data_IF_657008013263
#
_entry.id   IF_657008013263
#
_cell.length_a   1.000
_cell.length_b   1.000
_cell.length_c   1.000
_cell.angle_alpha   90.00
_cell.angle_beta   90.00
_cell.angle_gamma   90.00
#
_symmetry.space_group_name_H-M   'P 1'
#
loop_
_entity.id
_entity.type
_entity.pdbx_description
1 polymer ?
#
# COMPACT_ATOMS: atom_id res chain seq x y z
N UNK A 1 -7.21 -17.72 15.53
CA UNK A 1 -6.10 -17.56 15.44
C UNK A 1 -5.82 -16.02 16.42
N UNK A 2 -4.78 -15.60 17.05
CA UNK A 2 -4.48 -14.02 17.51
C UNK A 2 -3.48 -13.41 16.34
N UNK A 3 -3.71 -12.49 16.77
CA UNK A 3 -2.52 -11.59 15.70
C UNK A 3 -1.06 -12.29 16.13
N UNK A 4 0.06 -12.32 15.40
CA UNK A 4 1.02 -12.89 15.70
C UNK A 4 1.36 -14.41 15.60
N UNK A 5 -0.13 -15.36 15.99
CA UNK A 5 0.20 -16.90 15.58
C UNK A 5 0.61 -17.09 14.71
N UNK A 6 0.97 -18.43 14.84
CA UNK A 6 1.70 -19.25 13.55
C UNK A 6 1.19 -20.37 13.51
N UNK A 7 1.09 -21.05 11.99
CA UNK A 7 0.36 -22.55 11.78
C UNK A 7 1.28 -23.33 11.23
N UNK A 8 1.55 -24.40 11.20
CA UNK A 8 2.01 -24.77 9.80
C UNK A 8 0.85 -25.63 9.01
N UNK A 9 0.94 -25.12 7.46
CA UNK A 9 0.54 -25.71 6.59
C UNK A 9 0.79 -27.10 6.25
N UNK A 10 -0.21 -28.15 6.72
CA UNK A 10 -0.46 -29.37 6.59
C UNK A 10 -0.43 -30.13 5.11
N UNK A 11 -1.02 -29.16 4.05
CA UNK A 11 -1.02 -29.24 2.26
C UNK A 11 -0.63 -28.45 1.67
N UNK A 12 -0.16 -29.12 0.87
CA UNK A 12 0.45 -28.17 -0.29
C UNK A 12 0.28 -27.04 -0.93
N UNK A 13 -1.67 -27.35 -0.93
CA UNK A 13 -2.58 -26.01 -1.64
C UNK A 13 -3.56 -25.34 -0.99
N UNK A 14 -3.35 -24.33 -0.44
CA UNK A 14 -4.30 -23.74 0.74
C UNK A 14 -5.25 -22.38 -0.13
N UNK A 15 -6.30 -22.15 0.08
CA UNK A 15 -6.93 -20.79 0.20
C UNK A 15 -7.17 -20.04 1.25
N UNK A 16 -6.99 -18.94 0.95
CA UNK A 16 -6.86 -17.55 1.64
C UNK A 16 -8.46 -16.75 1.54
N UNK A 17 -9.31 -17.30 1.79
CA UNK A 17 -10.79 -16.17 1.30
C UNK A 17 -10.94 -15.06 2.52
N UNK A 18 -11.30 -14.09 2.24
CA UNK A 18 -11.42 -12.85 2.99
C UNK A 18 -12.52 -12.18 2.85
N UNK A 19 -13.22 -12.69 4.12
CA UNK A 19 -14.53 -11.80 3.89
C UNK A 19 -14.94 -10.44 4.54
N UNK A 20 -15.97 -9.82 4.69
CA UNK A 20 -16.38 -8.85 5.49
C UNK A 20 -17.86 -8.35 4.83
N UNK A 21 -18.20 -7.66 5.90
CA UNK A 21 -19.60 -6.95 5.65
C UNK A 21 -19.93 -6.08 4.54
N UNK A 22 -18.45 -5.44 4.23
CA UNK A 22 -18.20 -4.56 3.28
C UNK A 22 -17.41 -5.06 1.95
N UNK A 23 -17.36 -4.61 0.65
CA UNK A 23 -16.81 -5.47 -0.15
C UNK A 23 -15.25 -4.95 -0.59
N UNK A 24 -14.76 -5.68 -0.36
CA UNK A 24 -13.21 -5.76 -0.37
C UNK A 24 -12.23 -6.16 -1.50
N UNK A 25 -11.35 -5.49 -2.23
CA UNK A 25 -10.43 -6.16 -3.44
C UNK A 25 -8.94 -6.81 -1.89
N UNK A 26 -9.02 -8.43 -2.90
CA UNK A 26 -7.77 -9.26 -1.59
C UNK A 26 -6.77 -9.32 -2.99
N UNK A 27 -5.50 -8.95 -2.66
CA UNK A 27 -4.68 -9.34 -3.16
C UNK A 27 -3.47 -10.14 -2.66
N UNK A 28 -2.35 -10.88 -3.65
CA UNK A 28 -1.22 -11.50 -3.08
C UNK A 28 -0.02 -11.04 -3.35
N UNK A 29 0.88 -10.55 -2.43
CA UNK A 29 2.43 -10.44 -2.38
C UNK A 29 3.01 -11.29 -2.47
N UNK A 30 3.88 -11.77 -3.74
CA UNK A 30 5.20 -12.65 -3.60
C UNK A 30 5.91 -12.10 -3.26
N UNK A 31 7.23 -12.19 -1.77
CA UNK A 31 8.29 -11.22 -1.44
C UNK A 31 8.79 -12.55 -1.78
N UNK A 32 10.55 -12.17 -1.65
CA UNK A 32 12.12 -12.67 -1.68
C UNK A 32 11.95 -11.88 0.05
N UNK A 33 13.37 -12.82 -0.09
CA UNK A 33 14.03 -12.89 1.48
C UNK A 33 14.16 -11.45 1.98
N UNK A 34 14.17 -10.20 1.05
CA UNK A 34 14.66 -9.02 1.52
C UNK A 34 13.39 -7.77 1.49
N UNK A 35 12.04 -9.06 1.26
CA UNK A 35 10.51 -8.96 2.01
C UNK A 35 10.15 -7.57 0.46
N UNK A 36 10.53 -8.36 -0.70
CA UNK A 36 10.65 -7.30 -1.38
C UNK A 36 9.92 -7.98 -2.88
N UNK A 37 8.80 -7.72 -3.67
CA UNK A 37 8.53 -8.31 -5.24
C UNK A 37 9.61 -8.09 -6.23
N UNK A 38 9.77 -8.98 -6.50
CA UNK A 38 10.90 -9.46 -7.84
C UNK A 38 10.61 -8.57 -9.41
N UNK A 39 9.24 -8.41 -9.73
CA UNK A 39 8.64 -7.69 -10.65
C UNK A 39 6.74 -7.17 -10.18
N UNK A 40 6.36 -6.89 -10.89
CA UNK A 40 5.33 -6.57 -11.28
C UNK A 40 4.33 -7.94 -11.33
N UNK A 41 5.19 -8.92 -11.69
CA UNK A 41 4.14 -10.16 -11.95
C UNK A 41 4.26 -11.17 -10.26
N UNK A 42 4.81 -10.79 -9.59
CA UNK A 42 4.87 -11.24 -7.82
C UNK A 42 3.45 -10.06 -7.48
N UNK A 43 2.70 -9.82 -8.06
CA UNK A 43 1.66 -8.83 -7.67
C UNK A 43 0.88 -9.46 -8.35
N UNK A 44 -0.18 -10.62 -7.26
CA UNK A 44 -2.04 -11.17 -7.65
C UNK A 44 -2.73 -10.22 -7.18
N UNK A 45 -4.12 -9.76 -8.09
CA UNK A 45 -5.20 -9.31 -8.13
C UNK A 45 -6.22 -9.61 -8.74
N UNK A 46 -7.30 -9.09 -8.90
CA UNK A 46 -8.21 -9.32 -9.83
C UNK A 46 -7.84 -8.49 -11.15
N UNK A 47 -7.09 -7.86 -11.36
CA UNK A 47 -6.62 -7.53 -13.10
C UNK A 47 -5.44 -8.52 -13.42
N UNK A 48 -5.06 -9.02 -12.67
CA UNK A 48 -3.57 -9.77 -12.68
C UNK A 48 -3.56 -11.40 -11.84
N UNK A 49 -4.61 -11.88 -12.37
CA UNK A 49 -5.18 -12.77 -11.29
C UNK A 49 -4.02 -14.41 -10.92
N UNK A 50 -3.37 -14.10 -11.55
CA UNK A 50 -2.23 -15.68 -12.04
C UNK A 50 -1.05 -14.75 -11.53
N UNK A 51 -0.06 -15.88 -11.40
CA UNK A 51 1.51 -15.10 -10.61
C UNK A 51 1.85 -16.29 -10.15
N UNK A 52 3.52 -16.51 -9.89
CA UNK A 52 4.13 -17.35 -9.61
C UNK A 52 3.33 -19.14 -8.54
N UNK A 53 2.92 -19.93 -8.94
CA UNK A 53 2.09 -20.36 -7.35
C UNK A 53 1.07 -20.17 -6.84
N UNK A 54 0.53 -18.91 -7.34
CA UNK A 54 -0.57 -18.22 -6.76
C UNK A 54 -1.65 -17.74 -7.64
N UNK A 55 -2.72 -17.72 -7.52
CA UNK A 55 -4.01 -17.07 -7.83
C UNK A 55 -4.91 -16.46 -6.97
N UNK A 56 -5.33 -15.25 -7.89
CA UNK A 56 -6.79 -14.83 -7.06
C UNK A 56 -7.85 -15.23 -7.93
N UNK A 57 -9.07 -15.62 -6.97
CA UNK A 57 -9.93 -15.88 -7.19
C UNK A 57 -11.18 -14.92 -7.26
N UNK A 58 -12.10 -14.08 -7.68
CA UNK A 58 -12.98 -13.14 -7.45
C UNK A 58 -14.42 -14.06 -6.24
N UNK A 59 -14.86 -13.39 -5.46
CA UNK A 59 -16.06 -14.12 -4.71
C UNK A 59 -16.79 -14.01 -5.47
N UNK A 60 -17.37 -14.95 -5.38
CA UNK A 60 -19.01 -15.89 -6.31
C UNK A 60 -20.50 -15.67 -5.14
N UNK A 61 -21.12 -15.06 -5.25
CA UNK A 61 -22.89 -15.08 -4.93
C UNK A 61 -22.76 -14.22 -3.23
N UNK A 62 -21.10 -13.10 -3.53
CA UNK A 62 -21.18 -12.38 -2.24
C UNK A 62 -20.34 -12.90 -1.33
N UNK A 63 -19.89 -14.54 -1.62
CA UNK A 63 -18.72 -14.56 -0.88
C UNK A 63 -17.61 -13.87 -1.05
N UNK A 64 -16.46 -13.92 -0.14
CA UNK A 64 -15.45 -13.12 -0.21
C UNK A 64 -14.22 -13.55 -1.31
N UNK A 65 -13.19 -12.82 -1.99
CA UNK A 65 -12.12 -12.56 -2.63
C UNK A 65 -10.89 -13.65 -2.35
N UNK A 66 -10.28 -14.71 -2.93
CA UNK A 66 -9.63 -15.37 -2.31
C UNK A 66 -7.91 -15.58 -3.07
N UNK A 67 -6.87 -15.58 -2.16
CA UNK A 67 -5.90 -16.08 -2.62
C UNK A 67 -5.60 -17.45 -2.85
N UNK A 68 -5.60 -18.62 -3.74
CA UNK A 68 -5.07 -19.69 -3.64
C UNK A 68 -3.05 -19.56 -4.11
N UNK A 69 -2.85 -20.87 -2.87
CA UNK A 69 -0.96 -20.65 -2.66
C UNK A 69 -0.81 -21.62 -3.22
N UNK A 70 -0.01 -22.82 -4.40
CA UNK A 70 0.58 -23.71 -4.69
C UNK A 70 1.79 -23.75 -4.08
N UNK A 71 1.93 -24.08 -3.08
CA UNK A 71 3.31 -24.12 -2.38
C UNK A 71 3.77 -25.04 -2.65
N UNK A 72 3.97 -25.82 -3.50
CA UNK A 72 4.80 -26.68 -4.49
C UNK A 72 5.41 -25.84 -5.63
N UNK A 73 4.43 -25.01 -6.26
CA UNK A 73 4.88 -23.88 -7.71
C UNK A 73 5.53 -22.74 -7.43
N UNK A 74 5.35 -22.11 -6.25
CA UNK A 74 5.82 -21.00 -5.42
C UNK A 74 7.59 -21.30 -5.64
N UNK A 75 7.93 -20.61 -6.73
CA UNK A 75 9.49 -19.96 -6.73
C UNK A 75 10.26 -20.34 -6.02
N UNK A 76 11.79 -21.15 -5.48
CA UNK A 76 12.56 -20.85 -4.31
C UNK A 76 12.93 -19.78 -3.78
N UNK A 77 12.81 -18.57 -4.10
CA UNK A 77 13.64 -17.77 -3.99
C UNK A 77 12.40 -16.61 -3.61
N UNK A 78 11.10 -17.19 -3.38
CA UNK A 78 9.95 -16.21 -2.97
C UNK A 78 9.59 -17.00 -1.46
N UNK A 79 10.17 -16.54 -0.14
CA UNK A 79 10.33 -16.64 0.76
C UNK A 79 8.38 -16.69 1.96
N UNK A 80 7.59 -15.89 1.29
CA UNK A 80 6.62 -15.42 1.51
C UNK A 80 5.42 -15.07 1.06
N UNK A 81 4.09 -15.16 0.97
CA UNK A 81 3.14 -14.08 0.15
C UNK A 81 2.10 -13.89 1.33
N UNK A 82 2.23 -12.50 0.97
CA UNK A 82 1.40 -11.81 1.64
C UNK A 82 0.00 -11.55 1.28
N UNK A 83 -0.58 -11.70 1.98
CA UNK A 83 -2.47 -11.11 1.41
C UNK A 83 -2.73 -10.36 2.13
N UNK A 84 -3.58 -9.30 1.43
CA UNK A 84 -3.91 -8.42 1.51
C UNK A 84 -5.40 -7.86 1.25
N UNK A 85 -5.91 -6.85 2.02
CA UNK A 85 -6.99 -6.48 2.00
C UNK A 85 -7.69 -4.91 1.47
N UNK A 86 -8.27 -4.03 0.82
CA UNK A 86 -8.53 -2.68 1.01
C UNK A 86 -9.61 -2.65 0.57
N UNK A 87 -10.22 -1.50 1.03
CA UNK A 87 -12.27 -1.20 0.66
C UNK A 87 -11.60 -0.81 -1.23
N UNK A 88 -12.57 -0.92 -1.78
CA UNK A 88 -12.74 -0.26 -3.41
C UNK A 88 -13.48 0.96 -3.41
N UNK A 89 -14.16 0.82 -1.53
CA UNK A 89 -15.08 2.71 -1.73
C UNK A 89 -14.20 3.55 -1.32
N UNK A 90 -14.37 4.41 -2.23
CA UNK A 90 -13.02 6.31 -1.88
C UNK A 90 -13.41 6.95 -0.79
N UNK A 91 -12.43 7.23 0.71
CA UNK A 91 -12.74 7.32 1.99
C UNK A 91 -13.35 6.26 2.80
N UNK A 92 -13.23 5.19 2.27
CA UNK A 92 -13.78 4.18 3.35
C UNK A 92 -12.76 3.74 4.52
N UNK A 93 -12.98 3.30 5.55
CA UNK A 93 -12.06 2.99 6.13
C UNK A 93 -12.51 1.83 6.69
N UNK A 94 -11.58 0.67 8.12
CA UNK A 94 -12.01 -0.03 8.60
C UNK A 94 -12.59 -0.14 9.86
N UNK A 95 -12.53 0.88 9.99
CA UNK A 95 -13.33 1.66 11.35
C UNK A 95 -15.05 0.55 11.58
N UNK A 96 -14.89 -0.10 12.63
CA UNK A 96 -16.01 -0.57 12.54
C UNK A 96 -16.61 -2.28 12.21
N UNK A 97 -15.79 -2.38 11.33
CA UNK A 97 -15.36 -3.51 10.19
C UNK A 97 -14.77 -4.24 10.84
N UNK A 98 -14.92 -5.80 10.35
CA UNK A 98 -14.66 -7.16 11.02
C UNK A 98 -14.47 -8.09 9.49
N UNK A 99 -13.20 -7.98 9.07
CA UNK A 99 -12.73 -8.66 7.61
C UNK A 99 -12.51 -10.03 8.64
N UNK A 100 -12.63 -11.33 8.03
CA UNK A 100 -11.97 -12.17 8.19
C UNK A 100 -11.53 -13.38 7.52
N UNK A 101 -10.09 -13.33 7.34
CA UNK A 101 -9.15 -14.18 6.77
C UNK A 101 -9.64 -16.06 7.61
N UNK A 102 -10.13 -16.43 5.91
CA UNK A 102 -10.35 -18.01 6.71
C UNK A 102 -9.45 -19.05 5.34
N UNK A 103 -8.44 -19.57 5.85
CA UNK A 103 -7.58 -20.29 5.44
C UNK A 103 -8.10 -22.19 5.45
N UNK A 104 -8.19 -22.34 3.96
CA UNK A 104 -8.51 -23.65 3.72
C UNK A 104 -7.41 -24.36 3.02
N UNK A 105 -7.65 -25.79 3.29
CA UNK A 105 -7.30 -26.98 2.01
C UNK A 105 -7.93 -26.11 0.41
N UNK A 106 -7.12 -26.27 -0.91
CA UNK A 106 -7.48 -25.61 -1.66
C UNK A 106 -8.21 -26.50 -2.56
N UNK A 107 -8.15 -28.17 -1.99
CA UNK A 107 -8.61 -29.31 -3.01
C UNK A 107 -10.06 -29.81 -2.23
N UNK A 108 -9.66 -29.71 -0.85
CA UNK A 108 -11.00 -30.59 0.44
C UNK A 108 -11.07 -29.62 0.97
N UNK A 109 -11.54 -28.25 0.74
CA UNK A 109 -11.89 -27.63 1.08
C UNK A 109 -12.12 -26.89 3.31
N UNK A 110 -10.85 -27.93 3.54
CA UNK A 110 -10.72 -28.07 5.24
C UNK A 110 -10.38 -26.81 5.93
N UNK A 111 -10.84 -26.10 6.63
CA UNK A 111 -10.47 -25.18 7.98
C UNK A 111 -9.13 -25.30 8.35
N UNK A 112 -8.29 -24.85 7.84
CA UNK A 112 -7.01 -25.17 8.84
C UNK A 112 -7.19 -23.73 9.68
N UNK A 113 -7.46 -22.52 9.46
CA UNK A 113 -7.24 -21.50 10.33
C UNK A 113 -8.56 -20.13 10.19
N UNK A 114 -8.35 -19.79 11.25
CA UNK A 114 -9.51 -18.38 10.69
C UNK A 114 -9.04 -17.30 11.44
N UNK A 115 -8.65 -16.06 11.15
CA UNK A 115 -8.38 -14.86 11.63
C UNK A 115 -9.00 -13.74 11.22
N UNK A 116 -9.41 -13.13 12.11
CA UNK A 116 -10.17 -11.43 12.58
C UNK A 116 -9.32 -10.78 12.83
N UNK A 117 -8.92 -9.57 12.41
CA UNK A 117 -8.02 -8.79 12.82
C UNK A 117 -8.53 -7.79 14.02
N UNK A 118 -8.39 -7.50 14.82
CA UNK A 118 -8.66 -6.86 16.14
C UNK A 118 -9.07 -5.46 15.88
N UNK A 119 -9.56 -4.56 16.15
CA UNK A 119 -9.12 -2.77 16.29
C UNK A 119 -8.51 -2.32 15.28
N UNK A 120 -9.47 -2.32 13.77
CA UNK A 120 -9.22 -1.75 12.93
C UNK A 120 -10.00 -0.32 13.15
N UNK A 121 -9.14 0.80 12.78
CA UNK A 121 -9.66 1.99 12.62
C UNK A 121 -9.50 2.85 11.35
N UNK A 122 -8.80 3.77 11.02
CA UNK A 122 -8.73 4.92 10.19
C UNK A 122 -7.99 4.29 8.90
N UNK A 123 -7.43 3.14 8.69
CA UNK A 123 -7.09 2.48 7.83
C UNK A 123 -7.80 1.95 6.25
N UNK A 124 -6.92 2.16 5.38
CA UNK A 124 -7.74 1.94 4.21
C UNK A 124 -7.64 0.46 3.06
N UNK A 125 -6.21 0.01 3.94
CA UNK A 125 -5.83 -1.16 3.57
C UNK A 125 -4.88 -2.06 4.37
N UNK A 126 -5.04 -3.45 4.77
CA UNK A 126 -4.72 -4.15 5.74
C UNK A 126 -3.60 -5.20 4.93
N UNK A 127 -2.64 -5.79 6.05
CA UNK A 127 -2.22 -7.30 5.78
C UNK A 127 -2.66 -7.86 6.57
N UNK A 128 -3.64 -8.90 6.15
CA UNK A 128 -4.49 -9.47 6.47
C UNK A 128 -3.92 -11.03 7.71
N UNK A 129 -3.13 -11.69 6.53
CA UNK A 129 -2.45 -12.90 6.43
C UNK A 129 -1.29 -13.53 5.95
N UNK A 130 -0.32 -13.85 6.27
CA UNK A 130 1.35 -14.09 5.24
C UNK A 130 1.58 -15.87 5.38
N UNK A 131 1.60 -16.32 4.00
CA UNK A 131 1.88 -17.54 4.06
C UNK A 131 3.67 -17.59 3.97
N UNK A 132 4.12 -18.33 4.50
CA UNK A 132 5.91 -18.26 4.21
C UNK A 132 6.62 -19.44 4.97
N UNK A 133 7.38 -19.42 4.36
CA UNK A 133 8.60 -20.47 4.37
C UNK A 133 9.28 -20.37 5.59
N UNK A 134 9.69 -21.82 6.32
CA UNK A 134 10.47 -21.59 7.46
C UNK A 134 10.83 -22.87 8.11
N UNK A 135 12.20 -23.02 7.93
CA UNK A 135 12.93 -24.71 8.42
C UNK A 135 12.21 -25.74 7.59
N UNK A 136 12.49 -25.34 6.37
CA UNK A 136 12.09 -26.60 5.53
C UNK A 136 10.68 -26.69 5.43
N UNK A 137 9.71 -26.15 5.74
CA UNK A 137 8.10 -26.05 6.01
C UNK A 137 7.89 -24.59 5.27
N UNK A 138 6.23 -24.49 5.37
CA UNK A 138 5.24 -23.26 4.73
C UNK A 138 4.45 -23.28 6.25
N UNK A 139 3.85 -22.06 6.32
CA UNK A 139 3.33 -21.79 7.62
C UNK A 139 2.61 -20.82 7.61
N UNK A 140 1.71 -20.52 7.95
CA UNK A 140 0.52 -19.47 8.17
C UNK A 140 0.85 -18.22 9.16
N UNK A 141 0.96 -17.15 9.25
CA UNK A 141 0.72 -15.87 9.93
C UNK A 141 -0.10 -15.41 10.43
N UNK A 142 -1.20 -15.16 11.37
CA UNK A 142 -1.86 -13.90 11.56
C UNK A 142 -0.84 -12.65 11.90
N UNK A 143 -1.48 -11.83 11.05
CA UNK A 143 -0.67 -10.31 10.95
C UNK A 143 -1.89 -9.34 11.74
N UNK A 144 -2.51 -8.87 11.04
CA UNK A 144 -3.66 -7.72 10.98
C UNK A 144 -2.82 -6.25 10.85
N UNK A 145 -1.91 -6.22 10.45
CA UNK A 145 -1.45 -4.96 10.32
C UNK A 145 -2.23 -4.21 9.27
N UNK A 146 -2.86 -3.02 9.84
CA UNK A 146 -3.61 -1.47 9.09
C UNK A 146 -2.78 -0.32 8.30
N UNK A 147 -3.18 0.02 7.03
CA UNK A 147 -2.31 0.90 6.40
C UNK A 147 -3.04 1.87 6.35
N UNK A 148 -3.09 3.32 6.97
CA UNK A 148 -3.32 4.68 6.67
C UNK A 148 -3.68 5.15 5.40
N UNK A 149 -2.32 5.26 4.90
CA UNK A 149 -1.74 5.51 3.57
C UNK A 149 -2.69 4.05 2.66
N UNK A 150 -3.15 2.62 2.98
CA UNK A 150 -3.48 2.48 1.72
C UNK A 150 -3.52 1.28 1.26
N UNK A 151 -3.44 0.84 -0.21
CA UNK A 151 -2.63 0.00 -0.66
C UNK A 151 -1.55 0.62 -1.51
N UNK A 152 -0.90 1.64 -1.49
CA UNK A 152 -0.05 2.83 -2.49
C UNK A 152 1.00 2.75 -1.40
N UNK A 153 0.31 2.10 0.27
CA UNK A 153 1.60 2.30 1.55
C UNK A 153 2.54 0.69 1.54
N UNK A 154 0.93 -0.44 1.11
CA UNK A 154 1.99 -2.04 1.22
C UNK A 154 2.70 -1.74 -0.77
N UNK A 155 2.25 -0.90 -1.19
CA UNK A 155 2.83 -1.21 -2.16
C UNK A 155 4.31 -0.42 -2.24
N UNK A 156 4.55 0.53 -1.05
CA UNK A 156 5.29 1.41 -1.53
C UNK A 156 7.02 0.46 -0.15
N UNK A 157 6.01 -0.30 0.83
CA UNK A 157 7.01 -1.30 1.83
C UNK A 157 7.27 -2.60 1.32
N UNK A 158 6.34 -3.12 0.03
CA UNK A 158 6.90 -4.49 -0.84
C UNK A 158 7.54 -4.05 -2.26
N UNK A 159 7.57 -2.57 -2.07
CA UNK A 159 8.53 -2.35 -3.70
C UNK A 159 7.87 -2.28 -4.67
N UNK A 160 6.57 -2.39 -4.50
CA UNK A 160 5.82 -2.59 -6.14
C UNK A 160 5.84 -1.34 -6.37
N UNK A 161 5.88 -1.03 -7.81
CA UNK A 161 5.85 0.48 -8.61
C UNK A 161 4.26 0.31 -9.15
N UNK A 162 3.88 1.19 -8.41
CA UNK A 162 2.07 1.41 -9.02
C UNK A 162 2.65 2.34 -10.06
N UNK A 163 2.47 2.60 -11.18
CA UNK A 163 2.21 3.49 -11.90
C UNK A 163 1.14 3.96 -12.18
N UNK A 164 0.52 5.03 -10.89
CA UNK A 164 -0.44 5.50 -10.72
C UNK A 164 -0.87 6.36 -12.04
N UNK A 165 -2.14 6.09 -12.73
CA UNK A 165 -2.44 6.72 -13.99
C UNK A 165 -2.41 8.46 -13.42
N UNK A 166 -1.31 9.16 -13.79
CA UNK A 166 -1.00 11.07 -14.03
C UNK A 166 -2.70 11.55 -13.73
N UNK A 167 -2.93 11.56 -12.40
CA UNK A 167 -4.15 12.53 -12.14
C UNK A 167 -4.33 13.13 -13.46
N UNK A 168 -5.15 13.52 -14.01
CA UNK A 168 -5.60 14.45 -15.28
C UNK A 168 -4.48 15.67 -14.77
N UNK A 169 -3.55 16.16 -15.32
CA UNK A 169 -2.83 17.60 -14.65
C UNK A 169 -4.31 18.66 -14.62
N UNK A 170 -4.39 19.26 -13.50
CA UNK A 170 -5.11 20.28 -13.85
C UNK A 170 -4.59 21.98 -14.71
N UNK A 171 -6.06 21.76 -15.46
CA UNK A 171 -5.48 22.99 -16.61
C UNK A 171 -4.78 24.00 -15.50
N UNK A 172 -3.63 24.14 -16.37
CA UNK A 172 -3.00 25.42 -15.66
C UNK A 172 -3.57 26.83 -16.13
N UNK A 173 -3.85 26.72 -14.41
CA UNK A 173 -4.43 28.53 -14.89
C UNK A 173 -3.86 29.63 -15.87
N UNK A 174 -4.05 30.34 -16.59
CA UNK A 174 -3.07 31.26 -17.07
C UNK A 174 -2.04 31.62 -16.49
N UNK A 175 -1.15 31.79 -16.71
CA UNK A 175 -0.18 32.90 -15.84
C UNK A 175 -0.97 34.73 -16.21
N UNK A 176 -0.83 34.71 -14.86
CA UNK A 176 -0.64 36.27 -14.79
C UNK A 176 0.31 36.79 -15.54
N UNK A 177 0.50 37.68 -15.77
CA UNK A 177 1.53 38.58 -16.60
C UNK A 177 2.78 39.00 -15.68
N UNK A 178 4.01 39.12 -15.81
CA UNK A 178 4.98 39.23 -14.97
C UNK A 178 4.59 40.73 -13.80
N UNK A 179 4.54 41.00 -13.12
CA UNK A 179 4.29 42.29 -12.35
C UNK A 179 5.87 42.55 -12.15
N UNK A 180 6.20 43.72 -12.69
CA UNK A 180 7.50 44.18 -12.77
C UNK A 180 7.81 44.81 -11.35
N UNK A 181 8.53 43.90 -10.66
CA UNK A 181 8.96 44.59 -9.40
C UNK A 181 9.85 45.85 -9.24
N UNK A 182 8.94 46.50 -8.83
CA UNK A 182 9.64 48.74 -8.57
C UNK A 182 11.14 48.14 -7.68
N UNK A 183 12.16 49.08 -8.47
CA UNK A 183 13.30 49.00 -7.41
C UNK A 183 12.86 50.27 -6.46
N UNK A 184 13.47 49.55 -4.83
CA UNK A 184 13.57 50.01 -3.92
C UNK A 184 13.95 51.72 -3.50
N UNK A 185 13.05 52.31 -2.63
CA UNK A 185 13.95 53.73 -2.49
C UNK A 185 14.85 53.53 -1.73
N UNK A 186 16.14 54.13 -1.93
CA UNK A 186 17.11 54.44 -0.70
C UNK A 186 17.11 55.42 -0.14
N UNK A 187 17.03 55.41 0.96
CA UNK A 187 16.84 56.38 1.88
C UNK A 187 18.23 57.92 2.20
N UNK A 188 18.19 58.50 2.85
CA UNK A 188 18.80 59.82 2.98
C UNK A 188 19.57 59.83 3.81
N UNK A 189 21.16 59.97 2.87
CA UNK A 189 22.23 59.76 3.58
C UNK A 189 23.12 61.54 3.41
N UNK A 190 22.71 62.13 4.82
CA UNK A 190 23.89 62.77 5.73
C UNK A 190 24.26 64.32 4.67
N UNK A 191 24.17 65.19 5.51
CA UNK A 191 24.45 67.01 4.83
C UNK A 191 26.07 67.27 5.02
N UNK A 192 26.44 67.81 4.51
CA UNK A 192 28.15 68.11 4.50
C UNK A 192 28.25 69.66 4.13
N UNK A 193 28.87 70.56 5.55
CA UNK A 193 28.70 71.26 5.80
C UNK A 193 29.56 72.71 4.51
N UNK A 194 28.92 73.88 4.10
CA UNK A 194 29.36 74.70 3.62
C UNK A 194 30.82 75.38 3.78
N UNK A 195 31.47 75.50 2.75
CA UNK A 195 32.93 76.05 2.52
C UNK A 195 32.58 77.97 2.43
N UNK A 196 33.47 78.63 2.96
CA UNK A 196 32.52 79.92 2.97
C UNK A 196 33.19 81.09 1.73
N UNK A 197 32.79 81.76 1.28
CA UNK A 197 32.94 82.94 0.24
C UNK A 197 33.73 84.24 0.98
N UNK A 198 34.51 84.93 -0.23
CA UNK A 198 35.37 86.06 -0.25
C UNK A 198 34.86 86.84 -1.11
N UNK A 199 34.07 87.88 -1.02
CA UNK A 199 34.16 89.14 -1.39
C UNK A 199 34.29 90.13 -2.67
N UNK A 200 33.45 90.37 -3.67
CA UNK A 200 34.13 91.58 -4.76
C UNK A 200 34.84 92.77 -4.64
N UNK A 201 34.98 93.59 -4.92
CA UNK A 201 34.83 94.66 -5.96
C UNK A 201 35.98 95.45 -6.88
N UNK A 202 35.81 95.86 -7.64
CA UNK A 202 34.53 96.91 -8.19
C UNK A 202 34.43 96.89 -9.49
#
# INVERSE_FOLDING_TARGET
>A
MTPGSNLPLTVPRVAVDVTAPVRLDVSGLLLTTDGKVRSDDDFVFYNQPTGPGVTHRAGAGGGGDAITVDTAAVPPDIDKIVVTASLDAPGATFAGTEPTATVRGADDGAVIATFTPPQLGTETALVVVEVYRRGGGWKVRAVGQGYANGLAGIATDFGVTVEEPAAPAAPAAPAAPPVTQAPPPTGPAAQMAPPPMPTAPP
#
